data_IF_198672497118
#
_entry.id   IF_198672497118
#
_cell.length_a   1.000
_cell.length_b   1.000
_cell.length_c   1.000
_cell.angle_alpha   90.00
_cell.angle_beta   90.00
_cell.angle_gamma   90.00
#
_symmetry.space_group_name_H-M   'P 1'
#
loop_
_entity.id
_entity.type
_entity.pdbx_description
1 polymer ?
#
# COMPACT_ATOMS: atom_id res chain seq x y z
N UNK A 1 8.20 6.48 -7.61
CA UNK A 1 8.32 7.31 -8.31
C UNK A 1 7.26 8.59 -7.75
N UNK A 2 6.10 8.38 -8.45
CA UNK A 2 4.76 9.15 -8.40
C UNK A 2 4.83 10.17 -7.00
N UNK A 3 5.10 9.13 -5.89
CA UNK A 3 4.67 9.53 -4.46
C UNK A 3 6.26 10.26 -4.33
N UNK A 4 6.99 10.27 -4.34
CA UNK A 4 7.95 10.90 -4.46
C UNK A 4 8.32 12.36 -5.19
N UNK A 5 8.15 12.60 -6.39
CA UNK A 5 7.13 13.53 -7.38
C UNK A 5 6.49 14.37 -7.22
N UNK A 6 5.23 14.07 -6.34
CA UNK A 6 4.21 14.75 -5.47
C UNK A 6 4.52 15.20 -4.22
N UNK A 7 5.38 14.59 -3.42
CA UNK A 7 5.93 15.19 -2.35
C UNK A 7 6.92 16.38 -2.47
N UNK A 8 7.94 16.49 -3.60
CA UNK A 8 8.86 17.65 -3.73
C UNK A 8 7.84 18.54 -4.62
N UNK A 9 6.95 18.49 -5.21
CA UNK A 9 6.00 19.56 -5.75
C UNK A 9 5.29 20.04 -4.49
N UNK A 10 4.36 19.40 -3.36
CA UNK A 10 3.95 20.16 -2.53
C UNK A 10 4.90 20.43 -1.78
N UNK A 11 6.22 20.23 -1.16
CA UNK A 11 7.04 21.18 -0.09
C UNK A 11 7.13 22.42 -1.11
N UNK A 12 7.43 22.40 -2.35
CA UNK A 12 7.57 23.41 -3.52
C UNK A 12 6.75 24.67 -3.36
N UNK A 13 5.00 24.00 -2.76
CA UNK A 13 4.12 25.37 -2.72
C UNK A 13 4.27 25.44 -1.10
N UNK A 14 4.96 24.89 -0.49
CA UNK A 14 5.17 25.44 0.96
C UNK A 14 4.30 24.07 1.93
N UNK A 15 3.93 23.61 1.58
CA UNK A 15 2.88 22.27 2.13
C UNK A 15 3.95 21.64 2.68
N UNK A 16 3.47 21.05 4.06
CA UNK A 16 4.49 19.94 4.89
C UNK A 16 4.11 18.82 3.93
N UNK A 17 4.67 17.58 3.66
CA UNK A 17 4.39 16.32 3.13
C UNK A 17 5.60 15.60 3.74
N UNK A 18 5.06 14.49 4.11
CA UNK A 18 5.54 12.94 4.62
C UNK A 18 5.51 11.78 3.78
N UNK A 19 6.71 11.10 3.47
CA UNK A 19 6.31 9.91 2.30
C UNK A 19 5.62 8.44 2.98
N UNK A 20 4.88 8.09 2.77
CA UNK A 20 4.02 6.70 3.26
C UNK A 20 4.48 5.18 2.76
N UNK A 21 4.42 4.50 3.45
CA UNK A 21 4.83 2.91 2.43
C UNK A 21 4.05 1.83 3.67
N UNK A 22 3.60 1.03 2.64
CA UNK A 22 2.54 0.22 3.37
C UNK A 22 1.97 -0.81 2.44
N UNK A 23 0.75 -1.07 2.13
CA UNK A 23 -0.25 -1.90 1.17
C UNK A 23 -1.67 -1.69 0.87
N UNK A 24 -1.69 -1.34 -0.32
CA UNK A 24 -3.61 -1.20 -0.57
C UNK A 24 -4.21 -2.99 -0.22
N UNK A 25 -5.31 -2.80 0.25
CA UNK A 25 -6.13 -3.81 0.41
C UNK A 25 -7.21 -3.64 -0.93
N UNK A 26 -7.70 -4.66 -1.22
CA UNK A 26 -8.62 -4.82 -2.26
C UNK A 26 -9.53 -5.54 -2.05
N UNK A 27 -10.83 -5.55 -1.65
CA UNK A 27 -12.08 -6.53 -1.21
C UNK A 27 -12.01 -7.98 -2.35
N UNK A 28 -11.60 -7.96 -3.53
CA UNK A 28 -11.60 -8.88 -4.67
C UNK A 28 -10.46 -9.68 -3.81
N UNK A 29 -10.05 -9.85 -3.09
CA UNK A 29 -8.42 -10.47 -2.87
C UNK A 29 -9.12 -11.72 -1.40
N UNK A 30 -9.87 -10.84 -1.02
CA UNK A 30 -10.86 -11.15 0.27
C UNK A 30 -10.92 -13.37 0.56
N UNK A 31 -11.32 -13.53 -0.87
CA UNK A 31 -11.43 -14.95 -0.94
C UNK A 31 -10.15 -15.48 -1.76
N UNK A 32 -9.20 -15.51 -1.53
CA UNK A 32 -7.82 -15.87 -1.83
C UNK A 32 -8.16 -16.52 -3.38
N UNK A 33 -8.34 -15.32 -4.10
CA UNK A 33 -8.10 -15.37 -5.90
C UNK A 33 -6.38 -14.99 -5.76
N UNK A 34 -5.74 -15.60 -6.65
CA UNK A 34 -4.49 -15.28 -6.96
C UNK A 34 -4.41 -13.50 -7.56
N UNK A 35 -3.46 -12.72 -7.07
CA UNK A 35 -3.26 -11.60 -7.67
C UNK A 35 -3.53 -11.66 -9.15
N UNK A 36 -4.39 -11.07 -10.03
CA UNK A 36 -4.52 -11.27 -10.99
C UNK A 36 -3.09 -10.00 -12.11
N UNK A 37 -2.93 -10.85 -12.96
CA UNK A 37 -2.00 -9.74 -13.74
C UNK A 37 -2.09 -8.20 -14.37
N UNK A 38 -1.51 -7.20 -14.02
CA UNK A 38 -1.92 -6.29 -14.10
C UNK A 38 -2.30 -5.77 -15.10
N UNK A 39 -3.86 -5.49 -15.79
CA UNK A 39 -3.95 -4.18 -17.05
C UNK A 39 -3.83 -2.53 -16.59
N UNK A 40 -3.31 -2.11 -17.41
CA UNK A 40 -3.32 -0.53 -16.85
C UNK A 40 -4.80 -0.09 -17.39
N UNK A 41 -5.66 -0.08 -16.46
CA UNK A 41 -7.21 0.46 -16.25
C UNK A 41 -7.02 1.59 -15.66
N UNK A 42 -7.51 2.72 -16.35
CA UNK A 42 -7.25 4.15 -15.43
C UNK A 42 -9.52 3.72 -15.31
N UNK A 43 -9.47 4.24 -13.92
CA UNK A 43 -10.75 4.80 -13.42
C UNK A 43 -11.03 5.30 -12.03
N UNK A 44 -10.92 6.42 -11.90
CA UNK A 44 -11.71 7.23 -10.79
C UNK A 44 -12.04 6.86 -9.26
N UNK A 45 -11.42 7.64 -8.39
CA UNK A 45 -12.50 8.40 -6.95
C UNK A 45 -13.54 9.02 -7.67
N UNK A 46 -14.60 8.27 -7.33
CA UNK A 46 -15.75 8.94 -6.61
C UNK A 46 -16.60 7.45 -6.54
N UNK A 47 -17.50 7.64 -5.35
CA UNK A 47 -18.22 6.49 -5.62
C UNK A 47 -19.66 6.20 -6.04
N UNK A 48 -19.34 5.65 -6.89
CA UNK A 48 -20.41 5.07 -8.09
C UNK A 48 -21.11 3.75 -8.00
N UNK A 49 -22.56 4.23 -7.10
CA UNK A 49 -23.05 2.97 -6.81
C UNK A 49 -23.60 2.74 -8.08
N UNK A 50 -23.48 1.75 -9.00
CA UNK A 50 -24.37 1.18 -10.01
C UNK A 50 -23.41 0.32 -10.72
N UNK A 51 -22.95 -0.94 -10.42
CA UNK A 51 -22.69 -2.38 -11.84
C UNK A 51 -22.45 -3.40 -10.92
N UNK A 52 -23.06 -4.34 -10.82
CA UNK A 52 -22.59 -5.55 -10.73
C UNK A 52 -21.77 -5.78 -11.97
N UNK A 53 -20.47 -6.23 -11.98
CA UNK A 53 -19.47 -7.19 -13.14
C UNK A 53 -18.64 -5.75 -13.47
N UNK A 54 -17.98 -4.97 -13.13
CA UNK A 54 -16.54 -4.20 -13.61
C UNK A 54 -15.65 -4.70 -12.25
N UNK A 55 -14.77 -5.53 -12.25
CA UNK A 55 -13.21 -5.85 -11.81
C UNK A 55 -12.79 -4.62 -12.00
N UNK A 56 -12.80 -3.70 -10.60
CA UNK A 56 -11.75 -2.48 -10.85
C UNK A 56 -10.79 -3.03 -10.30
N UNK A 57 -9.87 -3.43 -10.50
CA UNK A 57 -9.08 -3.97 -9.93
C UNK A 57 -7.76 -2.82 -9.44
N UNK A 58 -7.89 -3.23 -8.20
CA UNK A 58 -6.72 -1.42 -7.74
C UNK A 58 -4.89 -1.94 -8.18
N UNK A 59 -4.34 -1.30 -8.27
CA UNK A 59 -3.27 -1.25 -9.12
C UNK A 59 -2.08 -1.68 -8.07
N UNK A 60 -1.70 -2.82 -7.80
CA UNK A 60 -0.29 -3.14 -6.61
C UNK A 60 -0.79 -3.88 -5.62
N UNK A 61 -2.64 -3.72 -5.72
CA UNK A 61 -2.84 -5.03 -4.44
C UNK A 61 -1.80 -6.15 -4.23
N UNK A 62 -1.37 -6.48 -3.41
CA UNK A 62 -0.69 -7.26 -3.13
C UNK A 62 1.23 -7.23 -2.93
N UNK A 63 1.45 -5.80 -3.29
CA UNK A 63 3.01 -5.70 -3.53
C UNK A 63 2.83 -4.37 -2.31
N UNK A 64 4.09 -3.83 -1.99
CA UNK A 64 4.48 -2.82 -1.22
C UNK A 64 4.22 -1.45 -2.16
N UNK A 65 2.97 -0.64 -1.56
CA UNK A 65 2.96 1.10 -1.88
C UNK A 65 3.25 1.79 -1.30
N UNK A 66 3.57 2.83 -1.91
CA UNK A 66 3.72 4.37 -1.36
C UNK A 66 2.90 5.22 -2.15
N UNK A 67 2.73 6.16 -0.96
CA UNK A 67 2.27 7.07 -0.98
C UNK A 67 2.45 8.26 -0.76
N UNK A 68 2.14 10.18 -0.31
CA UNK A 68 2.14 10.97 0.49
C UNK A 68 1.25 11.24 1.81
N UNK A 69 1.28 11.51 2.70
CA UNK A 69 0.50 12.45 3.64
C UNK A 69 0.97 14.05 3.60
N UNK A 70 -0.17 14.82 3.11
CA UNK A 70 0.05 16.61 2.94
C UNK A 70 -0.58 17.17 4.26
N UNK A 71 0.01 17.97 4.77
CA UNK A 71 -0.90 18.65 6.14
C UNK A 71 -1.82 19.76 5.81
N UNK A 72 -2.79 19.41 5.90
CA UNK A 72 -3.34 21.13 5.48
C UNK A 72 -4.22 21.46 6.59
N UNK A 73 -4.01 23.48 6.66
CA UNK A 73 -4.36 24.02 8.03
C UNK A 73 -5.95 23.43 8.17
N UNK A 74 -6.22 23.07 9.34
CA UNK A 74 -7.69 23.09 9.99
C UNK A 74 -8.15 21.76 9.75
N UNK A 75 -7.57 20.99 8.50
CA UNK A 75 -7.94 19.71 8.37
C UNK A 75 -6.94 18.66 8.71
N UNK A 76 -5.80 18.49 8.71
CA UNK A 76 -4.82 17.91 9.31
C UNK A 76 -3.63 17.14 8.50
N UNK A 77 -3.43 16.04 8.64
CA UNK A 77 -2.73 15.34 7.80
C UNK A 77 -3.38 14.04 6.84
N UNK A 78 -3.92 14.62 5.21
CA UNK A 78 -4.82 13.92 4.26
C UNK A 78 -3.67 13.01 3.48
N UNK A 79 -4.07 12.27 3.28
CA UNK A 79 -3.51 11.03 2.54
C UNK A 79 -3.89 11.25 1.31
N UNK A 80 -3.09 11.12 -0.09
CA UNK A 80 -3.26 11.34 -1.26
C UNK A 80 -2.52 10.24 -1.66
N UNK A 81 -2.65 9.50 -2.87
CA UNK A 81 -2.25 8.27 -3.57
C UNK A 81 -2.27 9.16 -5.24
N UNK A 82 -1.35 9.51 -5.75
CA UNK A 82 -0.93 9.75 -7.06
C UNK A 82 -0.69 8.38 -8.43
N UNK A 83 -0.74 7.50 -7.56
CA UNK A 83 -1.00 6.38 -8.56
C UNK A 83 -1.94 5.92 -9.08
N UNK A 84 -2.95 5.64 -7.68
CA UNK A 84 -4.67 4.97 -8.12
C UNK A 84 -5.75 6.43 -7.84
N UNK A 85 -5.11 7.50 -7.57
CA UNK A 85 -5.86 8.62 -8.16
C UNK A 85 -6.90 8.60 -6.48
N UNK A 86 -6.37 8.41 -5.16
CA UNK A 86 -7.23 7.90 -4.21
C UNK A 86 -6.45 9.17 -3.59
N UNK A 87 -7.95 9.86 -2.66
CA UNK A 87 -7.93 10.53 -1.66
C UNK A 87 -8.91 10.26 -0.20
N UNK A 88 -7.54 10.33 0.57
CA UNK A 88 -8.60 9.80 1.98
C UNK A 88 -8.84 8.27 1.57
N UNK A 89 -9.26 7.11 3.04
CA UNK A 89 -9.74 5.97 2.62
C UNK A 89 -9.55 5.22 3.58
N UNK A 90 -10.11 3.92 3.86
CA UNK A 90 -9.12 3.10 4.50
C UNK A 90 -8.67 1.95 3.90
N UNK A 91 -8.11 1.97 2.51
CA UNK A 91 -7.78 1.03 1.71
C UNK A 91 -6.53 0.95 1.58
N UNK A 92 -5.72 2.24 2.39
CA UNK A 92 -4.13 2.36 2.68
C UNK A 92 -3.67 1.83 3.85
N UNK A 93 -3.34 0.67 4.17
CA UNK A 93 -2.47 0.18 5.00
C UNK A 93 -1.38 0.50 5.17
N UNK A 94 -1.08 1.91 6.22
CA UNK A 94 -0.13 1.83 6.65
C UNK A 94 0.99 1.21 7.24
N UNK A 95 2.67 1.40 7.32
CA UNK A 95 3.23 0.69 7.89
C UNK A 95 4.79 1.16 8.31
N UNK A 96 4.70 2.45 7.14
CA UNK A 96 5.99 3.27 7.65
C UNK A 96 5.67 4.90 7.23
N UNK A 97 6.38 5.50 8.09
CA UNK A 97 6.32 7.12 8.57
C UNK A 97 7.88 7.78 7.54
N UNK A 98 8.20 7.88 6.62
CA UNK A 98 9.68 8.05 6.03
C UNK A 98 9.60 9.51 5.24
N UNK A 99 10.65 10.17 5.35
CA UNK A 99 11.58 11.54 5.23
C UNK A 99 12.04 11.03 2.86
N UNK A 100 12.70 10.31 3.11
CA UNK A 100 12.82 9.42 2.08
C UNK A 100 12.33 8.04 1.51
N UNK A 101 11.88 7.53 0.46
CA UNK A 101 12.32 6.73 0.14
C UNK A 101 12.91 4.91 0.32
N UNK A 102 14.19 5.62 -0.01
CA UNK A 102 15.07 4.80 0.59
C UNK A 102 14.60 3.84 2.43
N UNK A 103 14.62 4.83 2.99
CA UNK A 103 14.11 4.94 5.23
C UNK A 103 12.60 3.72 4.94
N UNK A 104 12.50 3.67 3.60
CA UNK A 104 10.78 2.94 3.80
C UNK A 104 11.28 1.54 2.95
N UNK A 105 12.34 1.28 2.70
CA UNK A 105 12.74 -0.45 1.78
C UNK A 105 12.89 -1.31 2.95
N UNK A 106 12.11 -2.39 2.56
CA UNK A 106 11.16 -3.40 3.35
C UNK A 106 12.87 -3.99 4.19
N UNK A 107 13.48 -4.30 2.61
CA UNK A 107 15.04 -5.68 3.05
C UNK A 107 15.81 -4.30 2.15
N UNK A 108 17.09 -3.80 3.06
CA UNK A 108 17.90 -3.23 2.33
C UNK A 108 19.71 -3.79 2.68
N UNK A 109 20.04 -3.94 1.79
CA UNK A 109 21.64 -4.33 1.65
C UNK A 109 22.44 -5.10 0.40
N UNK A 110 23.41 -5.45 0.30
CA UNK A 110 24.06 -6.16 -1.05
C UNK A 110 24.04 -7.50 -0.74
N UNK A 111 24.55 -8.12 -1.56
CA UNK A 111 24.76 -9.40 -1.69
C UNK A 111 25.94 -9.75 -2.77
N UNK A 112 27.06 -10.55 -2.27
CA UNK A 112 28.23 -10.99 -2.86
C UNK A 112 28.73 -12.55 -3.01
N UNK A 113 28.63 -12.59 -4.29
CA UNK A 113 29.13 -14.54 -4.75
C UNK A 113 29.26 -14.41 -6.27
N UNK A 114 29.41 -15.60 -6.52
CA UNK A 114 29.51 -15.84 -7.84
C UNK A 114 28.34 -15.86 -9.06
N UNK A 115 28.28 -15.55 -10.26
CA UNK A 115 27.09 -14.89 -10.91
C UNK A 115 26.07 -16.22 -11.26
N UNK A 116 26.60 -17.17 -10.44
CA UNK A 116 24.99 -18.25 -10.45
C UNK A 116 24.87 -18.60 -9.15
N UNK A 117 24.96 -17.89 -8.27
CA UNK A 117 24.77 -18.58 -6.96
C UNK A 117 23.11 -17.56 -6.66
N UNK A 118 22.46 -17.31 -7.47
CA UNK A 118 21.28 -16.65 -7.25
C UNK A 118 20.04 -17.61 -7.45
N UNK A 119 19.58 -18.19 -6.63
CA UNK A 119 18.83 -19.54 -6.27
C UNK A 119 17.13 -18.75 -6.19
N UNK A 120 16.63 -17.55 -6.73
CA UNK A 120 15.84 -16.97 -6.25
C UNK A 120 15.44 -16.56 -4.91
N UNK A 121 13.82 -15.45 -5.29
CA UNK A 121 12.82 -15.12 -3.85
C UNK A 121 12.17 -14.90 -4.54
N UNK A 122 11.02 -15.46 -3.92
CA UNK A 122 9.27 -15.57 -4.24
C UNK A 122 9.09 -14.87 -2.83
N UNK A 123 8.13 -13.35 -3.00
CA UNK A 123 7.42 -12.82 -1.78
C UNK A 123 6.24 -12.99 -2.45
N UNK A 124 5.41 -13.08 -0.95
CA UNK A 124 4.04 -12.99 -1.59
C UNK A 124 3.34 -12.02 0.41
N UNK A 125 2.63 -11.22 -0.27
CA UNK A 125 1.62 -10.47 1.04
C UNK A 125 0.32 -10.49 0.51
N UNK A 126 -0.66 -11.15 1.48
CA UNK A 126 -2.05 -11.11 1.46
C UNK A 126 -2.61 -10.10 2.74
N UNK A 127 -3.14 -9.26 2.17
CA UNK A 127 -4.49 -8.36 3.33
C UNK A 127 -5.61 -8.51 2.79
N UNK A 128 -5.89 -9.22 4.10
CA UNK A 128 -7.48 -9.09 4.34
C UNK A 128 -8.17 -9.00 5.38
N UNK A 129 -9.60 -7.91 5.41
CA UNK A 129 -10.03 -7.78 6.18
C UNK A 129 -10.85 -8.76 7.34
N UNK A 130 -10.35 -8.70 8.77
CA UNK A 130 -10.57 -9.69 9.83
C UNK A 130 -11.98 -9.14 10.79
N UNK A 131 -13.01 -9.80 10.78
CA UNK A 131 -13.67 -9.56 11.23
C UNK A 131 -13.49 -9.67 12.86
N UNK A 132 -14.20 -9.12 13.87
CA UNK A 132 -13.86 -8.67 14.83
C UNK A 132 -13.41 -9.59 16.04
N UNK A 133 -14.43 -10.61 15.77
CA UNK A 133 -14.18 -11.87 16.06
C UNK A 133 -13.36 -12.85 15.86
N UNK A 134 -13.06 -12.69 14.92
CA UNK A 134 -11.64 -13.52 14.53
C UNK A 134 -10.40 -12.76 14.83
N UNK A 135 -10.14 -11.52 14.96
CA UNK A 135 -8.82 -10.74 15.41
C UNK A 135 -8.73 -11.36 16.66
N UNK A 136 -9.81 -11.22 17.77
CA UNK A 136 -9.26 -11.66 18.88
C UNK A 136 -8.77 -13.26 18.95
N UNK A 137 -8.98 -14.60 17.82
CA UNK A 137 -8.35 -15.60 17.67
C UNK A 137 -7.41 -15.66 17.68
N UNK A 138 -6.88 -15.00 16.61
CA UNK A 138 -5.64 -15.67 16.06
C UNK A 138 -4.39 -14.35 16.95
N UNK A 139 -4.78 -13.38 17.85
CA UNK A 139 -3.97 -12.70 19.17
C UNK A 139 -3.92 -13.63 19.80
N UNK A 140 -4.71 -14.61 20.03
CA UNK A 140 -4.52 -15.70 21.74
C UNK A 140 -3.70 -16.93 21.29
N UNK A 141 -3.42 -16.99 19.53
CA UNK A 141 -2.36 -18.52 19.27
C UNK A 141 -0.94 -17.50 19.25
N UNK A 142 -0.72 -16.57 19.45
CA UNK A 142 0.26 -16.08 18.89
C UNK A 142 1.03 -15.53 20.15
N UNK A 143 0.77 -16.05 21.28
CA UNK A 143 1.29 -15.93 22.66
C UNK A 143 1.20 -17.59 23.17
N UNK A 144 1.71 -18.43 22.98
CA UNK A 144 1.57 -19.48 23.22
C UNK A 144 3.09 -19.60 23.87
N UNK A 145 2.71 -20.20 24.87
CA UNK A 145 4.11 -20.28 26.05
C UNK A 145 5.69 -21.03 25.34
N UNK A 146 6.63 -20.34 26.59
CA UNK A 146 8.28 -20.64 26.07
C UNK A 146 8.60 -22.05 26.26
#
# INVERSE_FOLDING_TARGET
DFALLMIEAARGLGLAARFVSGYLYDASLDDGAPPTEVGSGLQQGLRQTESCDDETVTRGAGATHAWLHVYLPGAGWIPFDPTNLLFGGTDLIRVAYTRTPEQAAPISGGWFGDNGDYLGMTVQVSVRQIDAESATADAEDSFGEP
#
